data_IF_140280903758
#
_entry.id   IF_140280903758
#
_cell.length_a   1.000
_cell.length_b   1.000
_cell.length_c   1.000
_cell.angle_alpha   90.00
_cell.angle_beta   90.00
_cell.angle_gamma   90.00
#
_symmetry.space_group_name_H-M   'P 1'
#
loop_
_entity.id
_entity.type
_entity.pdbx_description
1 polymer ?
#
# COMPACT_ATOMS: atom_id res chain seq x y z
N UNK A 1 26.97 -29.36 -55.18
CA UNK A 1 27.52 -29.68 -54.10
C UNK A 1 27.59 -28.08 -53.53
N UNK A 2 26.12 -28.04 -52.31
CA UNK A 2 26.09 -26.41 -52.04
C UNK A 2 25.86 -26.63 -50.50
N UNK A 3 26.68 -25.91 -49.74
CA UNK A 3 26.40 -24.80 -48.62
C UNK A 3 25.70 -25.70 -47.51
N UNK A 4 27.16 -25.22 -45.93
CA UNK A 4 26.07 -25.13 -45.02
C UNK A 4 26.85 -24.68 -44.23
N UNK A 5 27.35 -23.33 -44.15
CA UNK A 5 28.34 -22.88 -42.91
C UNK A 5 27.37 -22.50 -41.99
N UNK A 6 28.05 -23.01 -40.10
CA UNK A 6 26.85 -22.90 -39.48
C UNK A 6 27.55 -21.37 -38.62
N UNK A 7 26.64 -20.57 -38.57
CA UNK A 7 27.08 -19.44 -37.55
C UNK A 7 26.80 -19.81 -35.80
N UNK A 8 27.60 -19.47 -35.09
CA UNK A 8 28.06 -19.53 -34.08
C UNK A 8 26.97 -17.88 -33.25
N UNK A 9 25.84 -18.30 -32.80
CA UNK A 9 25.73 -17.59 -31.67
C UNK A 9 26.55 -16.86 -30.53
N UNK A 10 26.80 -15.64 -30.28
CA UNK A 10 27.00 -15.45 -29.07
C UNK A 10 26.24 -14.52 -28.01
N UNK A 11 26.41 -15.11 -27.35
CA UNK A 11 25.67 -15.09 -25.83
C UNK A 11 25.98 -13.45 -25.65
N UNK A 12 24.98 -12.78 -24.89
CA UNK A 12 25.12 -11.31 -24.38
C UNK A 12 24.70 -11.24 -23.10
N UNK A 13 25.39 -11.46 -22.13
CA UNK A 13 25.44 -11.41 -20.72
C UNK A 13 26.17 -10.63 -19.83
N UNK A 14 26.82 -9.93 -20.37
CA UNK A 14 27.36 -8.82 -18.98
C UNK A 14 27.81 -7.62 -18.49
N UNK A 15 27.25 -6.71 -18.44
CA UNK A 15 27.74 -5.68 -17.67
C UNK A 15 26.71 -4.42 -17.02
N UNK A 16 27.14 -4.95 -15.47
CA UNK A 16 26.41 -4.63 -14.19
C UNK A 16 27.59 -3.34 -14.26
N UNK A 17 26.95 -2.17 -14.14
CA UNK A 17 27.91 -1.24 -13.31
C UNK A 17 27.92 -0.95 -11.97
N UNK A 18 29.09 -1.00 -11.24
CA UNK A 18 29.54 -1.07 -10.01
C UNK A 18 28.23 0.08 -9.16
N UNK A 19 27.82 -0.19 -7.76
CA UNK A 19 27.10 0.78 -6.68
C UNK A 19 28.42 1.81 -5.82
N UNK A 20 28.29 2.64 -5.97
CA UNK A 20 29.02 3.39 -4.69
C UNK A 20 28.13 3.45 -3.41
N UNK A 21 28.99 2.74 -2.77
CA UNK A 21 28.87 2.83 -1.12
C UNK A 21 28.33 4.43 -0.37
N UNK A 22 27.71 5.14 0.07
CA UNK A 22 27.69 6.30 0.64
C UNK A 22 27.34 6.14 2.73
N UNK A 23 28.61 6.14 2.84
CA UNK A 23 28.69 6.84 4.33
C UNK A 23 27.95 7.75 5.04
N UNK A 24 27.22 7.94 5.67
CA UNK A 24 26.78 9.27 6.64
C UNK A 24 26.75 8.84 7.64
N UNK A 25 27.82 10.25 8.75
CA UNK A 25 28.12 10.42 9.86
C UNK A 25 27.25 11.48 10.18
N UNK A 26 26.29 11.65 10.82
CA UNK A 26 25.35 12.29 11.82
C UNK A 26 25.98 12.45 13.01
N UNK A 27 26.41 13.46 13.39
CA UNK A 27 26.85 14.26 14.61
C UNK A 27 25.58 14.74 15.32
N UNK A 28 25.23 14.51 16.59
CA UNK A 28 24.52 15.36 17.49
C UNK A 28 25.34 16.38 18.37
N UNK A 29 24.66 17.82 18.69
CA UNK A 29 25.11 18.57 19.75
C UNK A 29 24.10 19.11 20.07
N UNK A 30 24.19 19.34 21.25
CA UNK A 30 23.06 20.42 21.87
C UNK A 30 22.68 21.56 21.99
N UNK A 31 21.59 22.06 23.13
CA UNK A 31 21.53 23.12 23.86
C UNK A 31 20.06 23.41 24.39
N UNK A 32 19.51 23.37 25.64
CA UNK A 32 19.80 24.20 26.45
C UNK A 32 19.36 25.68 26.10
N UNK A 33 18.21 25.69 26.88
CA UNK A 33 18.07 27.35 27.15
C UNK A 33 16.65 27.34 28.49
N UNK A 34 17.06 28.12 29.13
CA UNK A 34 16.80 28.57 30.89
C UNK A 34 15.63 29.23 30.65
N UNK A 35 15.35 29.34 32.39
CA UNK A 35 13.88 29.47 33.07
C UNK A 35 13.83 30.93 33.02
N UNK A 36 12.53 31.43 32.98
CA UNK A 36 12.20 32.62 33.77
C UNK A 36 10.40 32.44 34.35
N UNK A 37 9.98 33.71 35.42
CA UNK A 37 9.76 33.49 36.62
C UNK A 37 8.52 33.88 36.90
N UNK A 38 8.59 33.48 38.54
CA UNK A 38 7.50 33.30 39.37
C UNK A 38 6.79 34.77 39.32
N UNK A 39 5.06 34.59 39.52
CA UNK A 39 4.29 35.79 39.29
C UNK A 39 3.78 35.90 40.91
N UNK A 40 3.53 36.49 41.71
CA UNK A 40 2.30 37.79 42.79
C UNK A 40 1.43 37.23 42.55
N UNK A 41 0.41 36.42 43.81
CA UNK A 41 -0.95 36.03 44.15
C UNK A 41 -1.57 37.50 44.67
N UNK A 42 -2.73 37.38 44.58
CA UNK A 42 -3.36 38.34 44.51
C UNK A 42 -4.68 37.87 44.86
N UNK A 43 -6.04 38.22 45.70
CA UNK A 43 -6.98 37.55 46.20
C UNK A 43 -8.34 37.84 45.37
N UNK A 44 -8.56 37.03 44.53
CA UNK A 44 -10.17 36.81 43.50
C UNK A 44 -11.26 37.39 44.53
N UNK A 45 -12.28 37.94 44.05
CA UNK A 45 -13.08 38.27 44.76
C UNK A 45 -14.50 37.19 44.19
N UNK A 46 -15.36 36.62 45.51
CA UNK A 46 -16.68 35.88 45.17
C UNK A 46 -17.65 36.12 44.37
N UNK A 47 -17.89 36.61 43.22
CA UNK A 47 -18.73 36.63 42.44
C UNK A 47 -18.96 35.91 40.76
N UNK A 48 -17.96 35.28 40.28
CA UNK A 48 -17.72 34.78 38.84
C UNK A 48 -18.15 32.86 38.98
N UNK A 49 -18.21 32.67 39.82
CA UNK A 49 -18.25 31.18 40.13
C UNK A 49 -20.16 30.55 39.07
N UNK A 50 -20.38 31.38 38.49
CA UNK A 50 -22.08 30.72 37.92
C UNK A 50 -21.63 30.69 36.23
N UNK A 51 -20.67 31.38 34.99
CA UNK A 51 -20.56 31.17 33.95
C UNK A 51 -19.53 29.99 34.05
N UNK A 52 -18.76 29.74 34.73
CA UNK A 52 -17.08 29.16 33.83
C UNK A 52 -17.66 27.40 33.62
N UNK A 53 -18.83 26.80 34.03
CA UNK A 53 -19.20 25.57 34.32
C UNK A 53 -19.76 25.32 33.52
N UNK A 54 -20.31 26.04 32.09
CA UNK A 54 -21.03 26.92 31.00
C UNK A 54 -19.74 26.74 29.86
N UNK A 55 -18.25 27.17 29.92
CA UNK A 55 -18.40 27.25 29.22
C UNK A 55 -16.72 26.48 29.18
N UNK A 56 -16.24 25.37 30.25
CA UNK A 56 -15.72 24.56 30.33
C UNK A 56 -16.19 23.61 29.44
N UNK A 57 -17.59 23.15 29.58
CA UNK A 57 -18.46 22.01 28.65
C UNK A 57 -17.74 22.63 27.13
N UNK A 58 -17.71 23.59 26.62
CA UNK A 58 -17.88 23.87 25.21
C UNK A 58 -16.69 23.76 24.91
N UNK A 59 -15.67 24.01 25.21
CA UNK A 59 -14.32 24.11 24.96
C UNK A 59 -13.39 22.51 25.20
N UNK A 60 -14.27 21.50 25.57
CA UNK A 60 -13.69 19.76 25.62
C UNK A 60 -14.20 19.04 24.60
N UNK A 61 -14.41 19.29 23.37
CA UNK A 61 -15.23 18.86 22.07
C UNK A 61 -14.75 19.06 20.93
N UNK A 62 -13.60 19.70 21.03
CA UNK A 62 -13.19 20.32 19.42
C UNK A 62 -11.62 19.32 18.85
N UNK A 63 -11.56 18.12 19.29
CA UNK A 63 -9.92 17.52 19.35
C UNK A 63 -10.40 16.14 19.45
N UNK A 64 -11.41 15.49 18.65
CA UNK A 64 -11.43 14.44 18.02
C UNK A 64 -11.40 14.63 16.76
N UNK A 65 -10.78 15.39 15.71
CA UNK A 65 -10.61 15.17 14.47
C UNK A 65 -9.87 14.15 13.60
N UNK A 66 -10.59 13.00 13.78
CA UNK A 66 -10.47 11.86 13.00
C UNK A 66 -11.72 10.90 12.85
N UNK A 67 -11.87 9.71 12.25
CA UNK A 67 -11.16 9.49 10.93
C UNK A 67 -11.13 9.39 9.73
N UNK A 68 -12.59 9.35 9.14
CA UNK A 68 -12.98 9.55 7.95
C UNK A 68 -12.98 10.49 6.88
N UNK A 69 -11.60 10.92 7.29
CA UNK A 69 -11.42 11.96 5.70
C UNK A 69 -11.87 11.55 4.62
N UNK A 70 -12.83 12.56 4.02
CA UNK A 70 -13.47 12.18 3.10
C UNK A 70 -12.23 11.48 1.69
N UNK A 71 -12.00 10.55 1.21
CA UNK A 71 -10.98 10.11 0.21
C UNK A 71 -11.62 11.06 -0.97
N UNK A 72 -11.14 11.30 -1.59
CA UNK A 72 -11.22 12.36 -2.83
C UNK A 72 -11.87 11.28 -4.02
N UNK A 73 -13.01 11.57 -4.02
CA UNK A 73 -13.23 10.90 -6.06
C UNK A 73 -11.95 10.34 -7.17
N UNK A 74 -13.10 9.52 -7.30
CA UNK A 74 -12.12 8.74 -8.80
C UNK A 74 -12.98 8.68 -10.14
N UNK A 75 -12.24 9.42 -11.05
CA UNK A 75 -13.13 9.57 -12.08
C UNK A 75 -13.36 7.95 -12.76
N UNK A 76 -14.47 7.96 -13.33
CA UNK A 76 -15.15 6.29 -13.61
C UNK A 76 -14.50 7.20 -15.71
N UNK A 77 -13.62 6.38 -15.83
CA UNK A 77 -13.48 6.42 -17.48
C UNK A 77 -13.49 5.01 -17.55
N UNK A 78 -13.91 4.94 -19.20
CA UNK A 78 -14.19 3.45 -20.22
C UNK A 78 -14.37 2.19 -18.58
N UNK A 79 -15.77 2.43 -17.90
CA UNK A 79 -16.14 1.22 -17.36
C UNK A 79 -14.83 0.95 -16.31
N UNK A 80 -14.10 1.69 -15.60
CA UNK A 80 -12.82 0.98 -14.82
C UNK A 80 -13.46 1.53 -13.10
N UNK A 81 -14.81 1.25 -13.02
CA UNK A 81 -15.44 1.61 -11.58
C UNK A 81 -15.01 0.10 -10.55
N UNK A 82 -14.53 -1.01 -10.99
CA UNK A 82 -13.37 -2.38 -10.37
C UNK A 82 -12.92 -1.45 -9.91
N UNK A 83 -11.97 -1.06 -10.59
CA UNK A 83 -10.49 -0.27 -10.07
C UNK A 83 -10.72 0.32 -8.94
N UNK A 84 -11.67 1.34 -9.44
CA UNK A 84 -12.22 2.48 -8.30
C UNK A 84 -12.27 2.19 -7.37
N UNK A 85 -13.17 1.20 -7.56
CA UNK A 85 -13.95 0.45 -5.84
C UNK A 85 -12.23 -0.20 -5.26
N UNK A 86 -11.27 -0.67 -5.59
CA UNK A 86 -10.01 -1.52 -5.38
C UNK A 86 -9.32 -0.50 -4.81
N UNK A 87 -9.18 0.57 -5.58
CA UNK A 87 -7.67 2.07 -5.12
C UNK A 87 -8.90 2.69 -3.76
N UNK A 88 -10.07 2.95 -3.79
CA UNK A 88 -10.66 3.22 -2.56
C UNK A 88 -10.25 2.16 -1.01
N UNK A 89 -10.92 1.27 -1.56
CA UNK A 89 -10.12 -0.07 -0.24
C UNK A 89 -9.13 0.41 0.31
N UNK A 90 -8.45 0.24 -0.91
CA UNK A 90 -6.20 0.47 -0.43
C UNK A 90 -6.18 1.33 -0.14
N UNK A 91 -6.87 2.67 -0.05
CA UNK A 91 -6.94 4.07 0.21
C UNK A 91 -7.07 4.23 1.80
N UNK A 92 -8.42 3.40 2.37
CA UNK A 92 -9.07 3.23 3.53
C UNK A 92 -8.03 2.23 4.16
N UNK A 93 -6.77 1.71 3.81
CA UNK A 93 -5.75 1.08 4.95
C UNK A 93 -4.59 2.32 4.98
N UNK A 94 -4.89 2.14 6.10
CA UNK A 94 -4.14 3.81 6.46
C UNK A 94 -2.33 2.65 6.52
N UNK A 95 -2.11 1.86 6.93
CA UNK A 95 -0.66 1.10 7.79
C UNK A 95 -0.41 0.58 5.60
N UNK A 96 -1.53 0.32 4.41
CA UNK A 96 -0.59 0.36 3.29
C UNK A 96 -0.26 1.52 2.97
N UNK A 97 -0.93 2.91 3.33
CA UNK A 97 -0.95 4.27 2.71
C UNK A 97 0.71 5.03 3.19
N UNK A 98 1.02 4.73 4.77
CA UNK A 98 2.32 4.85 4.93
C UNK A 98 3.08 4.13 4.64
N UNK A 99 2.81 2.74 4.31
CA UNK A 99 4.14 2.08 3.58
C UNK A 99 4.55 2.28 2.61
N UNK A 100 3.59 2.22 1.47
CA UNK A 100 3.61 2.99 0.80
C UNK A 100 4.20 4.39 0.08
N UNK A 101 3.90 5.32 1.23
CA UNK A 101 4.38 6.76 1.39
C UNK A 101 6.03 6.97 1.41
N UNK A 102 6.23 6.41 2.45
CA UNK A 102 7.38 6.08 2.65
C UNK A 102 8.57 5.82 2.11
N UNK A 103 8.21 4.89 0.84
CA UNK A 103 9.25 4.53 -0.41
C UNK A 103 9.69 6.01 -1.01
N UNK A 104 10.71 5.69 -0.89
CA UNK A 104 11.81 7.27 -1.43
C UNK A 104 11.74 7.11 -2.90
N UNK A 105 11.39 8.57 -3.41
CA UNK A 105 10.76 8.47 -4.73
C UNK A 105 11.86 8.15 -5.80
N UNK A 106 13.12 9.24 -5.44
CA UNK A 106 14.21 8.23 -6.45
C UNK A 106 14.44 7.02 -6.35
N UNK A 107 13.89 5.78 -6.28
CA UNK A 107 13.76 4.46 -6.26
C UNK A 107 12.76 4.22 -7.45
N UNK A 108 11.64 5.19 -7.32
CA UNK A 108 10.14 4.80 -7.96
C UNK A 108 10.55 4.68 -9.46
N UNK A 109 11.38 5.39 -9.86
CA UNK A 109 11.68 5.49 -11.38
C UNK A 109 11.39 4.31 -12.31
N UNK A 110 11.80 3.00 -11.18
CA UNK A 110 11.90 1.44 -12.18
C UNK A 110 10.97 0.63 -11.30
N UNK A 111 9.88 1.22 -10.78
CA UNK A 111 8.63 0.59 -9.92
C UNK A 111 7.67 1.32 -10.55
N UNK A 112 7.07 1.33 -11.95
CA UNK A 112 5.65 1.87 -12.51
C UNK A 112 4.47 1.42 -11.63
N UNK A 113 4.00 -0.26 -11.13
CA UNK A 113 3.13 -0.03 -9.96
C UNK A 113 2.95 0.76 -8.67
N UNK A 114 4.35 0.82 -8.05
CA UNK A 114 4.68 1.38 -6.77
C UNK A 114 4.41 2.63 -6.75
N UNK A 115 5.35 3.29 -8.26
CA UNK A 115 5.18 4.86 -8.37
C UNK A 115 3.53 5.36 -8.50
N UNK A 116 2.52 4.40 -9.37
CA UNK A 116 1.47 5.34 -9.71
C UNK A 116 0.21 4.69 -8.74
N UNK A 117 0.74 3.49 -7.85
CA UNK A 117 0.17 3.72 -6.78
C UNK A 117 0.15 4.45 -5.50
N UNK A 118 1.30 4.66 -5.00
CA UNK A 118 1.95 5.70 -4.29
C UNK A 118 1.30 6.98 -4.82
N UNK A 119 1.28 7.70 -5.92
CA UNK A 119 0.85 8.79 -6.36
C UNK A 119 -0.95 8.99 -6.49
N UNK A 120 -1.55 7.59 -6.60
CA UNK A 120 -2.85 7.51 -6.16
C UNK A 120 -3.11 7.91 -4.68
N UNK A 121 -2.43 6.69 -4.37
CA UNK A 121 -2.95 6.82 -2.50
C UNK A 121 -3.20 8.31 -2.30
N UNK A 122 -1.47 8.82 -2.36
CA UNK A 122 -1.43 10.23 -1.49
C UNK A 122 -2.53 11.29 -2.29
N UNK A 123 -2.97 11.24 -3.41
CA UNK A 123 -3.94 11.90 -4.04
C UNK A 123 -5.03 11.78 -3.66
N UNK A 124 -5.82 10.64 -3.07
CA UNK A 124 -6.86 9.87 -2.56
C UNK A 124 -7.01 10.88 -1.20
N UNK A 125 -5.37 10.88 -0.40
CA UNK A 125 -5.70 10.99 0.82
C UNK A 125 -5.53 12.77 0.87
N UNK A 126 -5.05 13.45 -0.66
CA UNK A 126 -4.92 15.35 -0.12
C UNK A 126 -6.42 15.43 -0.16
N UNK A 127 -6.54 16.38 0.81
CA UNK A 127 -7.84 17.49 1.62
C UNK A 127 -8.28 18.24 0.84
N UNK A 128 -7.10 18.82 0.41
CA UNK A 128 -7.09 20.17 -0.54
C UNK A 128 -7.26 20.29 -1.89
N UNK A 129 -8.12 19.15 -2.49
CA UNK A 129 -7.96 19.20 -3.43
C UNK A 129 -9.70 18.53 -4.05
N UNK A 130 -10.51 19.12 -4.23
CA UNK A 130 -11.67 18.72 -4.74
C UNK A 130 -12.05 17.81 -6.28
N UNK A 131 -11.20 18.19 -7.33
CA UNK A 131 -10.87 17.40 -8.57
C UNK A 131 -11.25 15.88 -8.52
N UNK A 132 -11.88 15.59 -9.42
CA UNK A 132 -11.84 14.10 -9.54
C UNK A 132 -10.14 13.32 -9.70
N UNK A 133 -9.60 12.34 -8.87
CA UNK A 133 -8.46 11.59 -9.82
C UNK A 133 -8.74 10.35 -11.21
N UNK A 134 -7.52 10.74 -11.92
CA UNK A 134 -7.87 9.60 -13.25
C UNK A 134 -7.06 8.36 -13.12
N UNK A 135 -7.42 7.34 -12.52
CA UNK A 135 -6.86 6.05 -12.43
C UNK A 135 -6.19 4.88 -13.49
N UNK A 136 -6.89 6.08 -14.69
CA UNK A 136 -6.10 4.85 -15.66
C UNK A 136 -4.50 4.91 -16.00
N UNK A 137 -3.64 5.84 -15.44
CA UNK A 137 -2.20 5.40 -15.68
C UNK A 137 -2.05 4.19 -15.04
N UNK A 138 -2.78 3.56 -13.89
CA UNK A 138 -2.05 2.58 -12.82
C UNK A 138 -2.86 1.41 -13.98
N UNK A 139 -3.90 1.47 -14.15
CA UNK A 139 -4.42 0.56 -15.19
C UNK A 139 -3.88 -0.10 -16.48
N UNK A 140 -2.84 1.32 -16.96
CA UNK A 140 -1.91 0.70 -18.31
C UNK A 140 -1.18 0.40 -17.64
N UNK A 141 0.11 0.81 -16.38
CA UNK A 141 1.14 0.03 -15.91
C UNK A 141 0.32 -1.75 -15.77
N UNK A 142 -0.60 -1.92 -15.06
CA UNK A 142 -1.08 -3.36 -14.66
C UNK A 142 -1.12 -3.87 -16.19
N UNK A 143 -1.56 -3.54 -17.43
CA UNK A 143 -2.14 -4.36 -18.14
C UNK A 143 -0.68 -4.71 -19.09
N UNK A 144 -0.09 -3.37 -19.03
CA UNK A 144 1.63 -3.49 -19.70
C UNK A 144 2.59 -4.80 -19.06
N UNK A 145 2.60 -4.69 -17.62
CA UNK A 145 3.45 -5.62 -17.02
C UNK A 145 3.04 -7.26 -16.42
N UNK A 146 1.33 -7.09 -16.99
CA UNK A 146 0.77 -8.74 -16.88
C UNK A 146 1.21 -9.80 -18.48
N UNK A 147 0.97 -8.58 -19.14
CA UNK A 147 1.00 -9.20 -21.19
C UNK A 147 -0.49 -9.84 -21.18
N UNK A 148 -0.83 -9.53 -20.49
CA UNK A 148 -2.44 -10.25 -20.24
C UNK A 148 -3.21 -9.22 -20.98
N UNK A 149 -3.50 -8.15 -21.59
CA UNK A 149 -4.57 -7.30 -21.98
C UNK A 149 -5.73 -7.54 -21.77
N UNK A 150 -6.20 -8.37 -20.44
CA UNK A 150 -7.02 -8.33 -19.76
C UNK A 150 -7.79 -6.97 -19.21
N UNK A 151 -7.07 -6.23 -18.42
CA UNK A 151 -7.72 -5.01 -18.15
C UNK A 151 -7.68 -3.79 -18.58
N UNK A 152 -7.05 -3.85 -19.96
CA UNK A 152 -7.08 -2.74 -20.70
C UNK A 152 -7.90 -2.63 -22.22
N UNK A 153 -8.87 -3.70 -21.99
CA UNK A 153 -10.14 -3.81 -22.62
C UNK A 153 -11.24 -3.01 -23.05
N UNK A 154 -11.60 -2.16 -22.43
CA UNK A 154 -12.38 -1.33 -22.22
C UNK A 154 -13.73 -1.93 -21.35
N UNK A 155 -13.82 -3.64 -20.65
CA UNK A 155 -15.07 -3.89 -20.02
C UNK A 155 -14.91 -3.99 -18.41
N UNK A 156 -15.89 -4.38 -18.30
CA UNK A 156 -15.69 -4.48 -16.47
C UNK A 156 -15.03 -5.85 -16.16
N UNK A 157 -14.26 -5.38 -15.07
CA UNK A 157 -13.80 -6.79 -14.54
C UNK A 157 -13.82 -6.91 -13.40
N UNK A 158 -13.75 -8.28 -12.35
CA UNK A 158 -13.74 -8.69 -11.02
C UNK A 158 -12.52 -8.16 -10.67
N UNK A 159 -12.71 -7.29 -9.36
CA UNK A 159 -12.46 -6.43 -8.56
C UNK A 159 -11.39 -7.09 -7.97
N UNK A 160 -12.00 -8.07 -7.60
CA UNK A 160 -10.69 -8.95 -6.55
C UNK A 160 -9.66 -9.92 -7.32
N UNK A 161 -9.72 -10.13 -8.90
CA UNK A 161 -8.79 -10.57 -9.46
C UNK A 161 -7.39 -9.15 -9.53
N UNK A 162 -8.22 -8.14 -10.35
CA UNK A 162 -6.88 -6.55 -10.17
C UNK A 162 -6.71 -6.75 -8.65
N UNK A 163 -7.26 -6.64 -7.36
CA UNK A 163 -6.44 -6.70 -6.47
C UNK A 163 -5.31 -7.67 -6.16
N UNK A 164 -5.70 -9.32 -6.85
CA UNK A 164 -4.80 -10.20 -6.55
C UNK A 164 -3.73 -9.48 -8.07
N UNK A 165 -3.99 -8.86 -8.88
CA UNK A 165 -2.93 -8.71 -10.01
C UNK A 165 -2.11 -7.26 -9.30
N UNK A 166 -2.30 -6.55 -8.60
CA UNK A 166 -1.89 -5.36 -7.71
C UNK A 166 -1.00 -6.20 -6.87
N UNK A 167 -1.44 -6.69 -6.14
CA UNK A 167 -0.79 -7.05 -4.72
C UNK A 167 0.57 -8.00 -5.20
N UNK A 168 0.20 -9.03 -6.27
CA UNK A 168 1.56 -10.16 -7.00
C UNK A 168 2.62 -8.84 -8.10
N UNK A 169 2.17 -7.85 -8.55
CA UNK A 169 3.24 -7.22 -9.12
C UNK A 169 4.27 -5.91 -8.11
N UNK A 170 3.36 -5.95 -6.95
CA UNK A 170 3.89 -4.52 -6.23
C UNK A 170 5.01 -6.05 -5.43
N UNK A 171 4.61 -7.13 -5.20
CA UNK A 171 5.25 -8.22 -4.40
C UNK A 171 6.61 -8.11 -5.25
N UNK A 172 6.55 -8.75 -6.82
CA UNK A 172 7.33 -8.45 -8.00
C UNK A 172 8.33 -7.75 -7.80
N UNK A 173 7.83 -6.04 -7.72
CA UNK A 173 8.61 -4.81 -7.46
C UNK A 173 9.41 -4.82 -6.06
N UNK A 174 9.01 -5.02 -5.27
CA UNK A 174 9.15 -5.41 -3.54
C UNK A 174 10.76 -5.95 -3.85
N UNK A 175 10.83 -7.26 -4.35
CA UNK A 175 11.78 -8.33 -4.70
C UNK A 175 13.08 -7.55 -4.95
N UNK A 176 12.74 -6.55 -5.96
CA UNK A 176 14.31 -5.78 -6.96
C UNK A 176 14.45 -4.87 -5.94
N UNK A 177 13.49 -3.89 -5.14
CA UNK A 177 13.47 -3.02 -4.07
C UNK A 177 14.09 -3.71 -2.65
N UNK A 178 13.78 -4.68 -1.95
CA UNK A 178 14.39 -5.44 -1.56
C UNK A 178 15.19 -6.16 -1.25
N UNK A 179 15.86 -6.39 -2.16
CA UNK A 179 16.84 -7.71 -2.25
C UNK A 179 17.82 -8.46 -0.69
N UNK A 180 17.78 -7.27 0.46
CA UNK A 180 18.38 -7.87 1.45
C UNK A 180 17.66 -8.51 2.76
N UNK A 181 15.78 -8.39 2.28
CA UNK A 181 14.99 -8.66 2.54
C UNK A 181 14.88 -10.20 3.29
N UNK A 182 15.28 -11.01 1.35
CA UNK A 182 14.80 -12.12 1.79
C UNK A 182 15.99 -13.06 2.43
N UNK A 183 17.44 -12.53 1.81
CA UNK A 183 18.55 -13.18 2.15
C UNK A 183 18.76 -13.00 3.73
N UNK A 184 18.75 -12.03 4.67
CA UNK A 184 18.72 -12.12 6.20
C UNK A 184 17.86 -12.46 7.05
N UNK A 185 16.55 -13.11 6.70
CA UNK A 185 15.57 -13.52 7.76
C UNK A 185 14.64 -11.82 7.97
N UNK A 186 15.04 -10.87 7.51
CA UNK A 186 14.67 -9.79 7.83
C UNK A 186 13.20 -9.34 7.82
N UNK A 187 12.62 -9.02 8.79
CA UNK A 187 10.88 -8.78 9.14
C UNK A 187 10.34 -8.25 7.79
N UNK A 188 9.53 -9.23 6.76
CA UNK A 188 9.17 -8.66 6.01
C UNK A 188 7.78 -7.89 6.00
N UNK A 189 7.36 -7.77 7.33
CA UNK A 189 6.69 -7.47 7.82
C UNK A 189 6.29 -5.66 7.44
N UNK A 190 7.85 -4.88 6.80
CA UNK A 190 7.78 -3.53 6.27
C UNK A 190 7.12 -3.79 4.73
N UNK A 191 7.01 -4.68 3.90
CA UNK A 191 6.55 -4.08 3.08
C UNK A 191 5.02 -4.08 2.52
N UNK A 192 4.66 -3.50 1.27
CA UNK A 192 3.41 -3.01 1.32
C UNK A 192 2.54 -4.37 0.86
N UNK A 193 3.40 -5.01 -0.04
CA UNK A 193 2.48 -6.70 -0.47
C UNK A 193 2.14 -7.94 1.15
N UNK A 194 3.17 -7.71 1.76
CA UNK A 194 3.01 -8.83 3.00
C UNK A 194 2.03 -7.96 4.03
N UNK A 195 1.54 -6.92 3.87
CA UNK A 195 0.19 -6.40 4.57
C UNK A 195 -0.82 -7.65 4.44
N UNK A 196 -1.18 -8.17 2.75
CA UNK A 196 -1.98 -8.92 2.51
C UNK A 196 -2.25 -10.72 2.33
N UNK A 197 -0.34 -10.92 3.36
CA UNK A 197 -0.28 -12.20 3.46
C UNK A 197 -0.61 -12.75 4.69
N UNK A 198 -1.19 -14.15 4.88
CA UNK A 198 -1.36 -14.63 5.54
C UNK A 198 -1.26 -16.32 5.17
N UNK A 199 -1.27 -17.01 6.29
CA UNK A 199 -0.35 -18.66 6.46
C UNK A 199 -2.04 -19.47 6.82
N UNK A 200 -2.15 -19.93 5.49
CA UNK A 200 -3.10 -21.15 5.84
C UNK A 200 -2.95 -22.53 5.96
N UNK A 201 -3.07 -23.55 6.45
CA UNK A 201 -3.47 -24.99 6.63
C UNK A 201 -4.88 -25.30 5.94
N UNK A 202 -4.55 -26.02 5.03
CA UNK A 202 -5.50 -26.96 4.19
C UNK A 202 -5.20 -28.58 4.15
N UNK A 203 -6.39 -28.96 5.02
CA UNK A 203 -6.61 -30.40 5.38
C UNK A 203 -7.29 -31.27 4.22
N UNK A 204 -6.53 -32.51 3.77
CA UNK A 204 -7.47 -33.10 2.74
C UNK A 204 -7.27 -34.57 2.88
N UNK A 205 -8.48 -34.84 3.53
CA UNK A 205 -9.26 -36.20 3.83
C UNK A 205 -9.43 -37.12 2.39
N UNK A 206 -8.67 -38.28 2.35
CA UNK A 206 -8.77 -39.16 0.97
C UNK A 206 -10.40 -40.01 1.73
N UNK A 207 -11.70 -39.75 0.73
CA UNK A 207 -12.50 -40.83 1.57
C UNK A 207 -12.35 -42.61 1.32
N UNK A 208 -11.16 -42.95 0.40
CA UNK A 208 -11.02 -44.46 0.23
C UNK A 208 -10.13 -44.96 1.62
N UNK A 209 -9.04 -44.17 1.59
CA UNK A 209 -8.39 -45.12 2.78
C UNK A 209 -7.87 -43.86 4.47
N UNK A 210 -8.62 -43.25 4.54
CA UNK A 210 -8.74 -42.35 5.36
C UNK A 210 -7.29 -41.42 5.54
N UNK A 211 -6.74 -41.51 4.95
CA UNK A 211 -5.82 -40.57 5.39
C UNK A 211 -5.94 -38.95 5.26
N UNK A 212 -5.34 -38.27 6.06
CA UNK A 212 -5.14 -36.89 6.05
C UNK A 212 -3.76 -36.47 5.65
N UNK A 213 -4.30 -35.59 4.68
CA UNK A 213 -2.28 -34.97 5.06
C UNK A 213 -2.86 -33.39 4.71
N UNK A 214 -1.69 -32.66 5.41
CA UNK A 214 -1.77 -31.20 6.03
C UNK A 214 -0.63 -30.87 4.88
N UNK A 215 -0.89 -29.65 3.73
CA UNK A 215 -0.24 -28.50 3.43
C UNK A 215 -0.93 -27.28 4.13
N UNK A 216 0.65 -26.37 4.41
CA UNK A 216 0.40 -25.33 4.82
C UNK A 216 1.00 -24.42 4.03
N UNK A 217 0.18 -23.60 3.18
CA UNK A 217 0.40 -22.36 2.11
C UNK A 217 0.28 -20.81 3.10
N UNK A 218 1.49 -19.64 2.50
CA UNK A 218 1.61 -18.87 2.73
C UNK A 218 0.47 -17.98 1.45
N UNK A 219 -0.13 -17.42 1.65
CA UNK A 219 -1.02 -16.22 0.24
C UNK A 219 -1.34 -15.75 0.05
N UNK A 220 -2.54 -15.47 -0.93
CA UNK A 220 -3.15 -14.11 -1.47
C UNK A 220 -4.96 -14.34 -0.24
N UNK A 221 -5.45 -13.17 -0.34
CA UNK A 221 -6.45 -13.06 0.00
C UNK A 221 -7.70 -14.52 0.05
N UNK A 222 -8.48 -14.14 1.15
CA UNK A 222 -9.42 -15.52 1.09
C UNK A 222 -10.69 -15.26 0.03
N UNK A 223 -10.85 -16.22 -0.42
CA UNK A 223 -11.89 -16.61 -1.24
C UNK A 223 -12.88 -17.07 -0.54
N UNK A 224 -13.84 -16.41 -0.05
CA UNK A 224 -15.22 -16.97 1.19
C UNK A 224 -16.28 -17.46 0.00
N UNK A 225 -16.74 -18.65 0.48
CA UNK A 225 -18.25 -19.50 -0.40
C UNK A 225 -19.12 -18.42 0.51
N UNK A 226 -20.05 -18.09 -0.47
CA UNK A 226 -21.23 -18.01 0.64
C UNK A 226 -22.08 -19.08 0.57
N UNK A 227 -22.88 -19.07 1.43
CA UNK A 227 -23.64 -20.26 1.28
C UNK A 227 -24.98 -19.93 0.32
N UNK A 228 -25.32 -20.93 -0.37
CA UNK A 228 -25.98 -20.89 -1.31
C UNK A 228 -27.68 -19.81 -0.92
N UNK A 229 -28.00 -19.36 -1.59
CA UNK A 229 -29.76 -18.75 -1.50
C UNK A 229 -30.57 -19.72 -1.60
N UNK A 230 -31.12 -20.65 -1.22
CA UNK A 230 -32.10 -21.38 -1.49
C UNK A 230 -33.23 -20.46 -2.32
N UNK A 231 -33.52 -20.81 -3.23
CA UNK A 231 -34.17 -20.20 -4.36
C UNK A 231 -35.72 -20.58 -3.56
N UNK A 232 -36.45 -19.50 -2.92
CA UNK A 232 -38.14 -19.69 -2.76
C UNK A 232 -38.82 -19.85 -3.95
#
# INVERSE_FOLDING_TARGET
MGRGKKKKEKNPLSRLPPTPSLLIKSKLKNAGVDAIPTQHNGPIPSSARANEETELRRKKDSTVKDPLRRARGLQNKSNICFLNAVLQALASCTTLSRKVADIKTAILEFHPITRELQALLAGLLDTHSQKPLDATPLLREIDENRHSGKFGDGRQHDAHELLLAIISLLSAEEKVLFPSLEESGADTSRTPSALFGFGTDTFIQCKVCNRVSKTSSSGCPISLLLPGVRKS
#
